data_IF_337802447951
#
_entry.id   IF_337802447951
#
_cell.length_a   1.000
_cell.length_b   1.000
_cell.length_c   1.000
_cell.angle_alpha   90.00
_cell.angle_beta   90.00
_cell.angle_gamma   90.00
#
_symmetry.space_group_name_H-M   'P 1'
#
loop_
_entity.id
_entity.type
_entity.pdbx_description
1 polymer ?
#
# COMPACT_ATOMS: atom_id res chain seq x y z
N UNK A 1 10.26 7.28 2.97
CA UNK A 1 9.58 7.71 2.80
C UNK A 1 8.05 7.03 3.89
N UNK A 2 7.45 7.45 4.19
CA UNK A 2 6.29 6.61 4.99
C UNK A 2 5.29 6.16 4.75
N UNK A 3 4.89 5.03 4.18
CA UNK A 3 3.90 4.34 3.95
C UNK A 3 2.47 3.92 5.16
N UNK A 4 1.90 4.43 5.15
CA UNK A 4 0.44 4.56 6.00
C UNK A 4 -0.08 3.44 5.52
N UNK A 5 -0.54 2.33 6.06
CA UNK A 5 -1.86 1.27 6.14
C UNK A 5 -2.59 1.01 6.98
N UNK A 6 -4.11 1.59 6.15
CA UNK A 6 -4.93 1.03 7.18
C UNK A 6 -5.92 -0.03 7.37
N UNK A 7 -6.91 -0.25 7.98
CA UNK A 7 -7.49 -1.41 7.84
C UNK A 7 -7.65 -2.84 7.70
N UNK A 8 -7.74 -3.77 7.10
CA UNK A 8 -7.25 -4.82 6.85
C UNK A 8 -5.48 -4.69 6.18
N UNK A 9 -5.28 -3.75 5.48
CA UNK A 9 -3.69 -3.85 5.20
C UNK A 9 -2.59 -4.14 6.21
N UNK A 10 -3.24 -3.09 7.33
CA UNK A 10 -2.60 -2.91 8.65
C UNK A 10 -2.46 -3.99 9.81
N UNK A 11 -3.69 -5.18 9.70
CA UNK A 11 -3.47 -6.29 10.09
C UNK A 11 -3.17 -7.20 9.45
N UNK A 12 -2.81 -7.24 8.28
CA UNK A 12 -2.22 -8.44 7.46
C UNK A 12 -0.63 -7.58 7.54
N UNK A 13 -0.26 -6.89 7.58
CA UNK A 13 1.25 -5.90 8.05
C UNK A 13 1.39 -6.28 9.28
N UNK A 14 0.55 -6.31 10.26
CA UNK A 14 0.88 -6.07 11.55
C UNK A 14 1.81 -4.73 12.04
N UNK A 15 2.04 -3.82 11.22
CA UNK A 15 2.71 -2.78 11.38
C UNK A 15 1.31 -1.35 11.18
N UNK A 16 1.72 0.09 11.38
CA UNK A 16 0.61 0.95 11.42
C UNK A 16 0.97 1.34 9.84
N UNK A 17 2.70 1.53 10.13
CA UNK A 17 3.40 1.89 8.55
C UNK A 17 4.81 0.86 8.20
N UNK A 18 5.38 1.26 7.35
CA UNK A 18 6.60 0.53 6.61
C UNK A 18 7.12 2.12 6.07
N UNK A 19 8.38 1.87 6.07
CA UNK A 19 9.45 2.55 5.73
C UNK A 19 9.97 2.37 4.20
N UNK A 20 9.58 3.10 3.51
CA UNK A 20 10.45 2.49 2.34
C UNK A 20 11.03 3.80 1.76
N UNK A 21 12.25 3.35 0.59
CA UNK A 21 12.74 4.55 -0.08
C UNK A 21 12.27 5.80 -0.62
N UNK A 22 12.64 6.95 -0.86
CA UNK A 22 12.69 7.84 -1.74
C UNK A 22 11.49 7.38 -3.13
N UNK A 23 10.57 7.33 -3.31
CA UNK A 23 9.97 6.96 -4.87
C UNK A 23 9.05 7.40 -5.18
N UNK A 24 8.93 7.89 -6.55
CA UNK A 24 7.81 8.56 -7.19
C UNK A 24 7.00 8.45 -7.84
N UNK A 25 6.89 6.46 -7.65
CA UNK A 25 6.18 6.04 -8.73
C UNK A 25 5.24 5.09 -8.25
N UNK A 26 4.44 4.88 -7.97
CA UNK A 26 3.20 3.73 -7.53
C UNK A 26 3.89 2.55 -7.26
N UNK A 27 3.94 2.11 -8.59
CA UNK A 27 4.27 0.88 -9.20
C UNK A 27 5.68 0.40 -8.50
N UNK A 28 6.43 1.79 -7.99
CA UNK A 28 7.67 1.19 -7.46
C UNK A 28 7.47 0.91 -5.67
N UNK A 29 7.20 1.98 -5.55
CA UNK A 29 5.86 1.89 -4.10
C UNK A 29 5.74 -0.03 -4.01
N UNK A 30 4.30 -0.20 -4.55
CA UNK A 30 4.33 -1.08 -4.36
C UNK A 30 4.59 -2.20 -4.26
N UNK A 31 5.74 -2.51 -5.06
CA UNK A 31 7.03 -3.31 -5.26
C UNK A 31 7.70 -3.10 -4.03
N UNK A 32 8.44 -2.56 -3.50
CA UNK A 32 8.52 -2.52 -2.40
C UNK A 32 7.92 -2.73 -1.17
N UNK A 33 6.73 -1.95 -0.91
CA UNK A 33 5.57 -2.61 -0.29
C UNK A 33 5.61 -4.61 0.07
N UNK A 34 5.89 -4.83 -0.94
CA UNK A 34 5.34 -6.19 -1.53
C UNK A 34 6.25 -6.95 -0.77
N UNK A 35 7.68 -6.69 -1.63
CA UNK A 35 9.15 -7.02 -1.24
C UNK A 35 9.43 -7.37 0.82
N UNK A 36 8.57 -6.14 1.02
CA UNK A 36 8.74 -6.09 3.06
C UNK A 36 7.77 -6.76 3.21
N UNK A 37 6.19 -6.91 2.69
CA UNK A 37 5.25 -7.52 3.47
C UNK A 37 4.21 -8.14 2.30
N UNK A 38 4.96 -9.68 1.71
CA UNK A 38 4.82 -10.12 0.74
C UNK A 38 3.36 -10.87 0.82
N UNK A 39 2.24 -11.08 1.63
CA UNK A 39 1.16 -10.70 2.26
C UNK A 39 0.39 -10.07 1.32
N UNK A 40 0.93 -8.66 1.55
CA UNK A 40 -0.21 -7.51 0.95
C UNK A 40 -0.18 -7.89 -0.82
N UNK A 41 0.58 -8.36 -1.54
CA UNK A 41 0.62 -8.53 -2.90
C UNK A 41 -1.08 -8.97 -3.36
N UNK A 42 -1.51 -10.02 -2.61
CA UNK A 42 -2.54 -10.59 -3.30
C UNK A 42 -3.68 -9.53 -3.19
N UNK A 43 -3.63 -8.38 -1.77
CA UNK A 43 -4.46 -7.46 -2.05
C UNK A 43 -4.24 -5.95 -2.54
N UNK A 44 -2.72 -6.02 -2.93
CA UNK A 44 -2.74 -4.98 -3.63
C UNK A 44 -2.66 -4.91 -5.23
N UNK A 45 -2.08 -6.52 -5.58
CA UNK A 45 -1.71 -6.57 -6.95
C UNK A 45 -3.51 -7.41 -7.35
N UNK A 46 -4.27 -7.46 -8.12
CA UNK A 46 -5.37 -7.94 -8.73
C UNK A 46 -4.96 -7.87 -10.57
N UNK A 47 -4.97 -9.48 -10.52
CA UNK A 47 -5.34 -9.63 -12.18
C UNK A 47 -3.62 -9.42 -12.68
N UNK A 48 -2.62 -9.13 -12.07
CA UNK A 48 -1.73 -8.63 -12.50
C UNK A 48 -1.44 -7.54 -12.49
N UNK A 49 -2.57 -6.62 -12.37
CA UNK A 49 -2.79 -5.18 -12.12
C UNK A 49 -2.81 -4.59 -10.69
N UNK A 50 -1.97 -3.24 -10.46
CA UNK A 50 -2.55 -2.46 -9.41
C UNK A 50 -4.10 -2.65 -9.28
N UNK A 51 -4.66 -3.09 -7.93
CA UNK A 51 -5.88 -3.30 -7.25
C UNK A 51 -6.44 -1.36 -7.17
N UNK A 52 -7.19 -1.48 -8.41
CA UNK A 52 -8.19 0.67 -8.31
C UNK A 52 -8.70 0.31 -7.15
N UNK A 53 -9.03 -0.53 -6.24
CA UNK A 53 -10.03 -0.22 -5.03
C UNK A 53 -9.19 0.04 -4.09
N UNK A 54 -8.08 -0.01 -3.62
CA UNK A 54 -7.07 0.51 -3.32
C UNK A 54 -6.82 1.95 -3.61
N UNK A 55 -7.03 3.10 -3.15
CA UNK A 55 -7.00 4.62 -3.63
C UNK A 55 -5.22 4.76 -2.93
N UNK A 56 -3.96 4.92 -3.25
CA UNK A 56 -2.80 5.12 -3.21
C UNK A 56 -2.78 6.94 -3.19
N UNK A 57 -2.79 7.43 -2.16
CA UNK A 57 -2.13 9.00 -2.47
C UNK A 57 -0.69 8.85 -2.39
N UNK A 58 0.32 9.34 -2.79
CA UNK A 58 1.68 10.22 -2.73
C UNK A 58 1.73 11.77 -2.04
N UNK A 59 2.41 12.13 -1.23
CA UNK A 59 2.86 13.10 -0.76
C UNK A 59 4.13 12.92 -0.25
N UNK A 60 4.73 14.28 -0.70
CA UNK A 60 6.51 14.53 -0.93
C UNK A 60 7.23 13.16 0.45
N UNK A 61 6.55 13.12 1.62
CA UNK A 61 7.74 12.38 2.51
C UNK A 61 6.45 10.85 2.90
N UNK A 62 5.27 11.03 2.26
CA UNK A 62 3.90 9.97 3.05
C UNK A 62 3.57 9.26 2.31
N UNK A 63 3.09 8.48 1.95
CA UNK A 63 2.25 7.16 0.97
C UNK A 63 1.30 6.82 2.15
N UNK A 64 -0.04 6.75 1.27
CA UNK A 64 -1.28 6.50 2.16
C UNK A 64 -2.28 5.39 1.18
N UNK A 65 -2.01 4.13 1.89
CA UNK A 65 -2.87 3.21 1.08
C UNK A 65 -4.09 3.36 1.22
N UNK A 66 -5.63 3.64 1.30
CA UNK A 66 -6.73 3.35 1.64
C UNK A 66 -7.30 2.92 1.09
N UNK A 67 -7.60 1.34 1.87
CA UNK A 67 -8.60 0.21 1.88
C UNK A 67 -9.91 1.15 0.58
N UNK A 68 -10.31 0.27 -0.14
CA UNK A 68 -11.85 0.26 -0.63
C UNK A 68 -12.60 0.61 0.58
N UNK A 69 -13.73 1.86 0.34
CA UNK A 69 -14.08 2.51 0.79
C UNK A 69 -15.40 1.25 1.10
N UNK A 70 -15.38 0.78 2.46
CA UNK A 70 -16.86 -0.12 2.53
C UNK A 70 -18.19 0.21 3.41
N UNK A 71 -18.44 2.15 2.95
CA UNK A 71 -19.43 2.54 3.40
C UNK A 71 -20.64 2.38 3.22
N UNK A 72 -21.50 1.22 3.77
CA UNK A 72 -22.80 1.10 2.78
C UNK A 72 -23.95 2.07 3.37
#
# INVERSE_FOLDING_TARGET
MKVRLFAILREIAGTDYIIINDKNNENEIINEIINKVPKLKEYLIKNGKINEKYKILINKDEVYILPPFTGG
#
